data_IF_679206118282
#
_entry.id   IF_679206118282
#
_cell.length_a   1.000
_cell.length_b   1.000
_cell.length_c   1.000
_cell.angle_alpha   90.00
_cell.angle_beta   90.00
_cell.angle_gamma   90.00
#
_symmetry.space_group_name_H-M   'P 1'
#
loop_
_entity.id
_entity.type
_entity.pdbx_description
1 polymer ?
#
# COMPACT_ATOMS: atom_id res chain seq x y z
N UNK A 1 -8.88 5.10 12.15
CA UNK A 1 -9.38 4.28 11.40
C UNK A 1 -9.47 4.61 10.27
N UNK A 2 -10.00 4.19 9.04
CA UNK A 2 -10.11 4.20 7.66
C UNK A 2 -10.91 3.40 7.39
N UNK A 3 -12.13 3.67 6.42
CA UNK A 3 -13.24 2.84 6.39
C UNK A 3 -13.68 3.24 4.51
N UNK A 4 -12.34 1.90 3.48
CA UNK A 4 -12.81 2.00 2.42
C UNK A 4 -14.00 2.06 1.76
N UNK A 5 -13.79 3.68 0.98
CA UNK A 5 -15.02 3.82 -0.23
C UNK A 5 -15.95 2.81 -0.70
N UNK A 6 -17.04 3.68 -0.21
CA UNK A 6 -18.35 3.25 -0.70
C UNK A 6 -18.67 3.66 -2.15
N UNK A 7 -18.18 3.16 -3.25
CA UNK A 7 -17.66 3.46 -4.64
C UNK A 7 -18.33 4.88 -4.98
N UNK A 8 -17.90 5.58 -5.68
CA UNK A 8 -18.29 6.37 -6.84
C UNK A 8 -17.32 6.15 -7.82
N UNK A 9 -18.22 5.93 -9.07
CA UNK A 9 -17.28 6.34 -10.30
C UNK A 9 -17.33 7.67 -10.94
N UNK A 10 -16.16 7.83 -11.30
CA UNK A 10 -16.06 9.43 -12.20
C UNK A 10 -14.86 9.86 -12.74
N UNK A 11 -14.67 9.65 -14.11
CA UNK A 11 -13.71 10.54 -14.72
C UNK A 11 -13.42 11.65 -14.56
N UNK A 12 -11.58 11.92 -14.94
CA UNK A 12 -11.41 13.62 -15.11
C UNK A 12 -9.84 13.09 -15.38
N UNK A 13 -9.11 13.19 -16.49
CA UNK A 13 -7.73 13.31 -17.05
C UNK A 13 -7.50 15.01 -17.06
N UNK A 14 -6.60 15.77 -16.44
CA UNK A 14 -5.82 16.23 -18.00
C UNK A 14 -4.43 16.85 -18.18
N UNK A 15 -3.59 16.34 -19.44
CA UNK A 15 -3.02 17.36 -20.41
C UNK A 15 -2.16 18.44 -19.65
N UNK A 16 -1.12 19.01 -19.64
CA UNK A 16 0.31 18.72 -20.75
C UNK A 16 1.26 19.56 -20.19
N UNK A 17 2.68 19.31 -20.30
CA UNK A 17 3.56 19.91 -21.04
C UNK A 17 5.17 20.26 -20.24
N UNK A 18 6.32 19.49 -21.07
CA UNK A 18 7.10 20.01 -21.76
C UNK A 18 8.37 20.83 -20.67
N UNK A 19 9.70 20.72 -20.12
CA UNK A 19 10.93 21.64 -20.76
C UNK A 19 11.98 20.25 -21.06
N UNK A 20 13.11 20.79 -21.90
CA UNK A 20 14.39 19.85 -22.30
C UNK A 20 15.61 20.14 -20.97
N UNK A 21 16.22 19.24 -21.48
CA UNK A 21 17.66 18.90 -21.50
C UNK A 21 18.41 19.71 -20.45
N UNK A 22 19.57 19.04 -20.23
CA UNK A 22 20.79 19.11 -19.34
C UNK A 22 22.07 17.29 -19.71
N UNK A 23 22.97 17.61 -20.05
CA UNK A 23 23.83 17.07 -20.54
C UNK A 23 24.95 16.97 -19.79
N UNK A 24 25.91 16.14 -19.91
CA UNK A 24 27.67 15.74 -19.06
C UNK A 24 27.56 15.81 -17.44
N UNK A 25 28.85 14.68 -17.53
CA UNK A 25 29.35 13.59 -18.36
C UNK A 25 29.89 12.37 -17.44
N UNK A 26 30.24 11.04 -17.91
CA UNK A 26 30.94 9.99 -17.81
C UNK A 26 31.89 10.01 -17.47
N UNK A 27 31.81 9.24 -15.77
CA UNK A 27 33.23 8.83 -15.30
C UNK A 27 33.80 7.83 -15.05
N UNK A 28 34.07 6.72 -15.52
CA UNK A 28 34.33 5.27 -15.05
C UNK A 28 35.80 5.12 -14.38
N UNK A 29 35.42 4.98 -13.40
CA UNK A 29 36.67 4.10 -12.40
C UNK A 29 35.88 3.12 -11.72
N UNK A 30 36.08 2.15 -11.65
CA UNK A 30 36.27 0.44 -11.33
C UNK A 30 37.74 0.13 -11.67
N UNK A 31 37.64 -0.81 -10.35
CA UNK A 31 38.03 -1.89 -9.92
C UNK A 31 37.63 -2.19 -8.31
N UNK A 32 36.93 -3.55 -7.56
CA UNK A 32 38.00 -4.12 -6.59
C UNK A 32 36.94 -3.88 -5.35
N UNK A 33 36.02 -4.74 -5.40
CA UNK A 33 36.35 -5.76 -4.40
C UNK A 33 35.99 -5.86 -2.66
N UNK A 34 35.24 -5.28 -2.79
CA UNK A 34 34.45 -4.80 -1.16
C UNK A 34 33.18 -5.44 -0.89
N UNK A 35 32.03 -5.50 -2.07
CA UNK A 35 30.79 -6.20 -1.93
C UNK A 35 30.46 -7.42 -1.79
N UNK A 36 31.43 -8.40 -1.15
CA UNK A 36 31.71 -9.98 -1.04
C UNK A 36 31.81 -10.05 0.64
N UNK A 37 30.68 -9.42 1.14
CA UNK A 37 30.63 -10.11 2.85
C UNK A 37 29.68 -9.11 3.59
N UNK A 38 28.59 -9.65 3.22
CA UNK A 38 26.77 -9.98 4.48
C UNK A 38 26.44 -10.49 3.61
N UNK A 39 26.63 -12.04 3.57
CA UNK A 39 25.93 -12.93 3.95
C UNK A 39 25.24 -13.11 4.69
N UNK A 40 24.02 -12.76 5.08
CA UNK A 40 22.88 -12.64 6.34
C UNK A 40 21.59 -13.50 4.91
N UNK A 41 22.00 -14.67 5.09
CA UNK A 41 20.38 -14.98 4.78
C UNK A 41 19.54 -14.92 5.94
N UNK A 42 19.20 -13.96 6.06
CA UNK A 42 17.91 -13.06 6.84
C UNK A 42 16.91 -14.22 6.99
N UNK A 43 17.25 -15.42 7.46
CA UNK A 43 15.82 -16.54 7.47
C UNK A 43 14.61 -15.58 7.28
N UNK A 44 13.83 -16.13 6.44
CA UNK A 44 12.99 -15.20 5.73
C UNK A 44 11.71 -15.35 6.88
N UNK A 45 12.07 -14.43 8.18
CA UNK A 45 10.88 -14.33 8.93
C UNK A 45 9.80 -14.96 8.37
N UNK A 46 9.21 -16.30 8.85
CA UNK A 46 7.96 -16.78 8.28
C UNK A 46 6.54 -15.64 8.27
N UNK A 47 6.64 -15.49 6.91
CA UNK A 47 5.35 -14.86 6.45
C UNK A 47 4.24 -15.12 7.80
N UNK A 48 3.81 -14.81 8.29
CA UNK A 48 2.42 -14.27 9.14
C UNK A 48 1.38 -13.31 8.91
N UNK A 49 1.71 -12.66 7.92
CA UNK A 49 0.65 -11.06 7.18
C UNK A 49 -0.39 -11.60 6.96
N UNK A 50 -0.51 -12.86 6.12
CA UNK A 50 -1.56 -13.41 5.15
C UNK A 50 -1.26 -13.07 4.49
N UNK A 51 -0.42 -12.20 3.29
CA UNK A 51 0.02 -11.66 2.05
C UNK A 51 0.84 -13.18 1.84
N UNK A 52 0.87 -13.17 0.29
CA UNK A 52 1.46 -13.85 -0.46
C UNK A 52 3.38 -13.47 -0.30
N UNK A 53 4.20 -14.26 -0.44
CA UNK A 53 5.41 -13.84 -0.40
C UNK A 53 5.91 -12.72 -1.70
N UNK A 54 5.64 -13.37 -2.46
CA UNK A 54 5.83 -12.55 -4.13
C UNK A 54 5.00 -11.02 -3.89
N UNK A 55 3.98 -10.96 -3.32
CA UNK A 55 2.95 -10.01 -2.88
C UNK A 55 3.37 -9.16 -1.93
N UNK A 56 3.87 -9.56 -0.69
CA UNK A 56 4.54 -8.54 0.12
C UNK A 56 5.98 -7.75 -0.25
N UNK A 57 6.82 -8.42 -0.93
CA UNK A 57 7.96 -8.13 -0.81
C UNK A 57 7.69 -7.04 -2.28
N UNK A 58 6.62 -7.44 -3.38
CA UNK A 58 6.43 -6.26 -4.29
C UNK A 58 5.74 -4.69 -3.56
N UNK A 59 4.66 -5.39 -2.77
CA UNK A 59 4.08 -3.95 -2.11
C UNK A 59 5.50 -3.16 -0.83
N UNK A 60 6.62 -4.20 -0.37
CA UNK A 60 7.57 -3.60 0.42
C UNK A 60 8.33 -2.38 -0.46
N UNK A 61 8.78 -2.89 -1.43
CA UNK A 61 9.61 -2.13 -2.74
C UNK A 61 8.98 -1.34 -3.20
N UNK A 62 7.71 -1.13 -3.65
CA UNK A 62 6.26 -0.05 -3.96
C UNK A 62 6.66 0.91 -3.24
N UNK A 63 6.54 0.56 -1.50
CA UNK A 63 5.91 1.91 -0.80
C UNK A 63 7.71 1.75 0.08
N UNK A 64 8.57 1.62 -0.15
CA UNK A 64 9.77 1.44 0.84
C UNK A 64 9.72 1.45 2.28
N UNK A 65 8.66 0.52 2.50
CA UNK A 65 8.58 0.30 3.85
C UNK A 65 8.20 -1.30 4.56
N UNK A 66 8.47 -1.07 5.42
CA UNK A 66 8.60 -2.67 6.21
C UNK A 66 6.82 -3.21 6.62
N UNK A 67 6.69 -4.28 5.72
CA UNK A 67 4.81 -5.06 6.20
C UNK A 67 4.73 -5.74 6.84
N UNK A 68 6.37 -6.16 7.42
CA UNK A 68 6.62 -7.45 8.43
C UNK A 68 5.22 -7.94 9.38
N UNK A 69 5.09 -6.54 9.92
CA UNK A 69 3.73 -6.70 11.24
C UNK A 69 2.57 -6.41 10.83
N UNK A 70 2.20 -6.31 9.05
CA UNK A 70 0.73 -6.35 8.87
C UNK A 70 -0.01 -7.65 8.83
N UNK A 71 -0.89 -7.35 9.71
CA UNK A 71 -1.93 -8.86 9.48
C UNK A 71 -3.68 -8.36 8.46
N UNK A 72 -3.21 -9.52 7.39
CA UNK A 72 -4.24 -9.26 6.90
C UNK A 72 -5.74 -10.42 7.09
N UNK A 73 -6.82 -10.00 7.03
CA UNK A 73 -7.73 -10.67 7.48
C UNK A 73 -8.55 -10.85 6.05
N UNK A 74 -8.73 -12.18 5.22
CA UNK A 74 -9.17 -11.30 4.09
C UNK A 74 -10.53 -12.13 4.11
N UNK A 75 -11.34 -12.33 4.56
CA UNK A 75 -12.58 -12.61 4.78
C UNK A 75 -12.98 -12.43 6.12
N UNK A 76 -13.16 -11.25 6.68
CA UNK A 76 -13.46 -10.40 7.86
C UNK A 76 -15.17 -10.39 7.73
N UNK A 77 -16.02 -10.18 8.79
CA UNK A 77 -17.25 -10.22 8.79
C UNK A 77 -17.05 -8.47 9.13
N UNK A 78 -16.64 -8.55 9.67
CA UNK A 78 -16.12 -6.55 10.09
C UNK A 78 -16.19 -5.62 8.56
N UNK A 79 -15.74 -5.73 7.63
CA UNK A 79 -15.69 -5.01 6.77
C UNK A 79 -17.17 -4.88 5.75
N UNK A 80 -18.06 -5.85 5.78
CA UNK A 80 -19.46 -6.21 5.41
C UNK A 80 -20.00 -4.70 6.36
N UNK A 81 -19.94 -5.18 7.68
CA UNK A 81 -20.61 -4.20 8.99
C UNK A 81 -20.64 -2.56 8.62
N UNK A 82 -19.24 -2.17 8.30
CA UNK A 82 -19.16 -0.81 7.69
C UNK A 82 -19.42 -0.86 6.80
N UNK A 83 -20.01 -1.09 5.79
CA UNK A 83 -20.26 -1.27 3.72
C UNK A 83 -19.00 -0.92 3.66
N UNK A 84 -17.87 -1.57 3.67
CA UNK A 84 -16.23 -1.16 3.03
C UNK A 84 -16.35 -2.75 2.39
N UNK A 85 -15.73 -3.05 1.32
CA UNK A 85 -14.89 -3.67 0.44
C UNK A 85 -13.41 -4.03 1.43
N UNK A 86 -12.86 -3.63 2.04
CA UNK A 86 -12.13 -3.38 3.14
C UNK A 86 -11.83 -2.51 3.71
N UNK A 87 -11.00 -2.62 5.14
CA UNK A 87 -10.41 -1.22 6.07
C UNK A 87 -9.40 -1.37 6.74
N UNK A 88 -8.71 -0.21 7.28
CA UNK A 88 -7.69 -0.59 7.99
C UNK A 88 -7.29 -0.10 9.46
N UNK A 89 -7.35 -1.13 9.82
CA UNK A 89 -7.10 -0.48 11.65
C UNK A 89 -5.50 -0.74 12.65
N UNK A 90 -4.39 0.55 12.20
CA UNK A 90 -3.51 0.56 12.71
C UNK A 90 -2.45 -0.45 11.60
N UNK A 91 -2.44 -1.79 12.14
CA UNK A 91 -1.38 -2.55 11.46
C UNK A 91 -2.36 -4.07 10.84
N UNK A 92 -3.80 -3.59 11.30
CA UNK A 92 -4.88 -5.31 10.50
C UNK A 92 -5.65 -4.24 9.50
N UNK A 93 -5.31 -4.95 8.18
CA UNK A 93 -6.37 -5.07 7.38
C UNK A 93 -7.45 -5.68 7.28
N UNK A 94 -8.78 -5.79 7.11
CA UNK A 94 -9.78 -6.01 6.88
C UNK A 94 -10.07 -6.05 5.58
N UNK A 95 -10.31 -7.60 4.67
CA UNK A 95 -11.17 -7.29 3.46
C UNK A 95 -12.73 -8.29 4.20
N UNK A 96 -13.92 -7.60 3.22
CA UNK A 96 -14.91 -8.26 3.25
C UNK A 96 -14.67 -9.55 2.23
N UNK A 97 -15.53 -10.63 2.73
CA UNK A 97 -15.37 -12.43 1.80
C UNK A 97 -15.10 -12.12 0.34
N UNK A 98 -13.95 -12.85 0.18
CA UNK A 98 -14.14 -12.63 -1.10
C UNK A 98 -13.58 -11.02 -2.03
N UNK A 99 -13.17 -10.31 -1.25
CA UNK A 99 -12.72 -9.19 -2.00
C UNK A 99 -10.92 -9.62 -1.77
N UNK A 100 -9.79 -9.82 -0.93
CA UNK A 100 -9.05 -10.53 -1.04
C UNK A 100 -8.45 -11.24 -2.38
N UNK A 101 -7.69 -10.90 -3.37
CA UNK A 101 -7.93 -11.09 -4.60
C UNK A 101 -6.02 -10.29 -5.24
N UNK A 102 -4.76 -10.89 -4.36
CA UNK A 102 -3.95 -10.30 -4.49
C UNK A 102 -3.26 -11.34 -5.61
N UNK A 103 -3.81 -12.23 -6.68
CA UNK A 103 -3.58 -12.80 -7.81
C UNK A 103 -4.17 -11.50 -9.35
N UNK A 104 -4.84 -10.81 -8.61
CA UNK A 104 -5.47 -9.78 -9.74
C UNK A 104 -4.92 -8.06 -9.86
N UNK A 105 -5.04 -7.39 -10.98
CA UNK A 105 -4.18 -6.32 -10.69
C UNK A 105 -5.46 -5.64 -9.94
N UNK A 106 -6.62 -5.46 -9.46
CA UNK A 106 -7.50 -5.03 -9.13
C UNK A 106 -7.56 -5.42 -7.50
N UNK A 107 -7.78 -6.43 -7.39
CA UNK A 107 -7.14 -6.99 -5.89
C UNK A 107 -5.91 -6.23 -5.47
N UNK A 108 -4.71 -6.22 -5.69
CA UNK A 108 -3.81 -5.67 -5.57
C UNK A 108 -3.82 -4.22 -4.92
N UNK A 109 -4.50 -3.84 -6.19
CA UNK A 109 -4.55 -2.35 -6.33
C UNK A 109 -5.56 -1.61 -4.57
N UNK A 110 -6.61 -2.61 -4.15
CA UNK A 110 -7.16 -2.65 -3.20
C UNK A 110 -6.01 -2.63 -2.14
N UNK A 111 -5.52 -3.97 -2.38
CA UNK A 111 -4.37 -4.00 -1.07
C UNK A 111 -3.33 -3.05 -0.75
N UNK A 112 -2.67 -2.49 -2.26
CA UNK A 112 -1.79 -1.52 -1.94
C UNK A 112 -2.95 -0.02 -1.35
N UNK A 113 -3.78 -0.40 -1.83
CA UNK A 113 -4.80 1.17 -1.02
C UNK A 113 -4.71 1.14 0.79
N UNK A 114 -5.23 -0.17 0.75
CA UNK A 114 -4.98 -0.12 2.30
C UNK A 114 -3.70 -0.33 2.83
N UNK A 115 -2.80 -0.91 2.32
CA UNK A 115 -1.22 -0.42 2.75
C UNK A 115 -0.99 1.42 2.75
N UNK A 116 -1.27 1.67 2.17
CA UNK A 116 -0.93 3.00 2.17
C UNK A 116 -1.77 3.90 3.18
N UNK A 117 -3.00 3.42 4.07
CA UNK A 117 -3.36 3.96 5.14
C UNK A 117 -2.40 2.90 6.16
N UNK A 118 -1.68 2.35 6.11
CA UNK A 118 -1.06 1.80 7.06
C UNK A 118 0.56 2.92 7.35
N UNK A 119 0.62 3.39 5.93
CA UNK A 119 1.82 3.87 6.16
C UNK A 119 1.92 5.40 6.58
N UNK A 120 0.47 5.86 5.74
CA UNK A 120 -0.43 7.27 6.67
C UNK A 120 -0.25 7.19 8.11
N UNK A 121 -1.12 6.49 8.78
CA UNK A 121 -1.31 5.92 10.09
C UNK A 121 0.16 6.48 10.77
N UNK A 122 0.87 5.54 10.22
CA UNK A 122 2.62 5.31 11.18
C UNK A 122 3.32 6.66 11.17
N UNK A 123 2.78 7.39 10.11
CA UNK A 123 3.44 8.81 10.16
C UNK A 123 2.37 9.81 11.14
N UNK A 124 1.71 9.54 11.67
CA UNK A 124 0.94 10.34 12.14
C UNK A 124 0.02 11.30 11.40
N UNK A 125 0.06 11.17 10.58
CA UNK A 125 -0.93 12.03 9.28
C UNK A 125 -2.10 11.90 9.32
N UNK A 126 -2.80 10.75 9.93
CA UNK A 126 -4.24 10.30 10.13
C UNK A 126 -5.00 10.58 11.35
N UNK A 127 -5.70 11.94 11.61
CA UNK A 127 -6.64 12.17 12.67
C UNK A 127 -7.90 11.77 12.77
N UNK A 128 -8.58 11.23 13.63
CA UNK A 128 -10.10 11.55 13.26
C UNK A 128 -10.83 12.50 12.41
N UNK A 129 -11.11 12.80 11.83
CA UNK A 129 -11.99 13.79 11.02
C UNK A 129 -13.50 14.06 11.39
N UNK A 130 -14.02 12.41 11.68
CA UNK A 130 -15.24 12.29 11.91
C UNK A 130 -15.69 10.75 12.41
N UNK A 131 -16.78 10.52 13.12
CA UNK A 131 -17.14 9.27 13.89
C UNK A 131 -18.03 8.48 13.34
N UNK A 132 -18.19 6.89 12.27
CA UNK A 132 -18.90 5.93 11.85
C UNK A 132 -18.55 4.82 13.16
N UNK A 133 -20.38 4.85 13.53
CA UNK A 133 -20.66 3.77 14.49
C UNK A 133 -20.10 3.55 15.69
N UNK A 134 -19.49 4.62 16.20
CA UNK A 134 -18.73 4.82 17.33
C UNK A 134 -16.97 4.66 17.20
N UNK A 135 -16.71 4.50 16.16
CA UNK A 135 -15.67 4.57 15.27
C UNK A 135 -14.91 5.93 14.81
N UNK A 136 -13.27 6.09 15.29
CA UNK A 136 -12.94 7.61 14.53
C UNK A 136 -12.29 7.32 12.81
N UNK A 137 -13.18 8.17 12.10
CA UNK A 137 -12.75 7.90 10.80
C UNK A 137 -12.00 8.96 10.01
N UNK A 138 -11.13 8.20 8.77
CA UNK A 138 -10.27 9.75 8.31
C UNK A 138 -10.96 10.06 7.07
N UNK A 139 -11.45 10.54 6.79
CA UNK A 139 -12.36 10.88 5.57
C UNK A 139 -11.75 11.98 4.34
N UNK A 140 -10.19 12.44 4.47
CA UNK A 140 -9.32 13.64 3.96
C UNK A 140 -9.34 13.24 2.56
N UNK A 141 -10.12 13.72 1.49
CA UNK A 141 -9.67 13.70 -0.05
C UNK A 141 -8.70 13.52 -0.12
N UNK A 142 -7.38 14.70 -0.16
CA UNK A 142 -5.89 13.99 -0.28
C UNK A 142 -5.44 12.85 0.07
N UNK A 143 -5.52 12.48 1.39
CA UNK A 143 -4.78 10.79 1.64
C UNK A 143 -5.62 9.85 1.01
N UNK A 144 -7.48 10.06 0.49
CA UNK A 144 -7.60 8.99 -0.09
C UNK A 144 -7.20 9.15 -1.97
N UNK A 145 -6.72 10.18 -2.15
CA UNK A 145 -5.93 10.04 -3.83
C UNK A 145 -4.42 9.64 -3.86
N UNK A 146 -4.00 10.18 -2.84
CA UNK A 146 -2.60 9.69 -2.27
C UNK A 146 -3.19 8.07 -2.25
N UNK A 147 -3.46 7.42 -1.32
CA UNK A 147 -3.84 6.05 -1.25
C UNK A 147 -3.99 5.51 -2.70
N UNK A 148 -4.75 5.61 -3.67
CA UNK A 148 -5.52 5.29 -4.71
C UNK A 148 -4.34 5.61 -5.52
N UNK A 149 -3.55 6.37 -5.79
CA UNK A 149 -2.46 6.50 -6.64
C UNK A 149 -1.07 5.85 -6.22
N UNK A 150 -0.72 5.40 -4.96
CA UNK A 150 0.18 4.63 -4.28
C UNK A 150 -0.56 3.24 -4.83
N UNK A 151 -1.64 2.62 -4.46
CA UNK A 151 -2.58 1.13 -4.25
C UNK A 151 -2.40 0.81 -6.07
N UNK A 152 -2.77 1.59 -6.78
CA UNK A 152 -2.69 1.78 -8.20
C UNK A 152 -1.11 1.22 -8.96
N UNK A 153 -0.31 2.01 -8.74
CA UNK A 153 1.05 1.86 -8.59
C UNK A 153 1.82 0.62 -8.30
N UNK A 154 1.27 0.46 -6.99
CA UNK A 154 1.99 -1.06 -5.93
C UNK A 154 1.27 -2.38 -6.95
N UNK A 155 -0.02 -2.46 -7.76
CA UNK A 155 -0.76 -3.16 -8.24
C UNK A 155 0.44 -3.99 -9.81
N UNK A 156 1.38 -3.04 -9.71
CA UNK A 156 2.33 -3.74 -10.95
C UNK A 156 3.42 -4.65 -10.38
N UNK A 157 3.66 -4.32 -8.88
CA UNK A 157 5.17 -4.63 -8.49
C UNK A 157 5.22 -5.78 -8.47
N UNK A 158 4.74 -6.91 -8.59
CA UNK A 158 4.74 -8.03 -8.56
C UNK A 158 5.56 -9.11 -9.42
#
# INVERSE_FOLDING_TARGET
MKIADVRSDREGAPSLSSVSNARYPVSRDTPDAVQRRCGALVAQAKNTTGMPDNVKEGMQRSFQSDFSNVTVHPSSSKAPALGAQAFTQGHEIHFAPGQFRPDTTSGRALLGHELAHVVQQREGRVSPTCEVSGMPVNDNPGLEAEADALGKRASGSV
#
